data_IF_420554761600
#
_entry.id   IF_420554761600
#
_cell.length_a   1.000
_cell.length_b   1.000
_cell.length_c   1.000
_cell.angle_alpha   90.00
_cell.angle_beta   90.00
_cell.angle_gamma   90.00
#
_symmetry.space_group_name_H-M   'P 1'
#
loop_
_entity.id
_entity.type
_entity.pdbx_description
1 polymer ?
#
# COMPACT_ATOMS: atom_id res chain seq x y z
N UNK A 1 -10.47 1.25 10.85
CA UNK A 1 -9.56 0.35 11.14
C UNK A 1 -9.22 -0.06 12.16
N UNK A 2 -8.36 -1.09 12.28
CA UNK A 2 -7.76 -1.92 13.13
C UNK A 2 -6.45 -1.11 13.60
N UNK A 3 -5.77 -1.22 15.28
CA UNK A 3 -4.30 -0.70 14.83
C UNK A 3 -3.42 -1.25 13.81
N UNK A 4 -3.30 -2.59 13.59
CA UNK A 4 -2.68 -3.42 12.51
C UNK A 4 -3.13 -2.81 11.01
N UNK A 5 -3.98 -2.53 10.80
CA UNK A 5 -4.44 -2.21 9.88
C UNK A 5 -4.18 -0.52 9.16
N UNK A 6 -4.09 0.50 10.26
CA UNK A 6 -3.91 1.55 10.11
C UNK A 6 -2.26 1.78 10.12
N UNK A 7 -1.49 0.80 10.90
CA UNK A 7 0.17 0.95 10.16
C UNK A 7 0.32 -0.10 8.85
N UNK A 8 -0.01 -0.44 8.42
CA UNK A 8 -0.08 -1.18 7.16
C UNK A 8 -0.63 -0.08 6.26
N UNK A 9 -1.11 0.75 6.34
CA UNK A 9 -1.72 2.07 5.69
C UNK A 9 -0.97 3.08 5.51
N UNK A 10 -0.41 3.53 7.17
CA UNK A 10 0.51 4.46 7.17
C UNK A 10 1.67 4.25 6.34
N UNK A 11 2.21 3.04 6.65
CA UNK A 11 3.14 2.53 5.55
C UNK A 11 3.10 2.55 3.98
N UNK A 12 1.84 2.48 3.53
CA UNK A 12 1.71 2.46 2.17
C UNK A 12 1.64 3.97 2.09
N UNK A 13 1.02 4.85 2.71
CA UNK A 13 0.78 5.98 2.53
C UNK A 13 2.58 6.59 2.39
N UNK A 14 2.74 6.78 3.51
CA UNK A 14 4.20 7.76 3.66
C UNK A 14 4.80 6.95 2.86
N UNK A 15 5.44 5.73 1.99
CA UNK A 15 6.16 5.25 1.06
C UNK A 15 5.83 6.06 0.06
N UNK A 16 4.33 6.33 -0.61
CA UNK A 16 4.10 7.08 -1.89
C UNK A 16 4.90 8.62 -1.64
N UNK A 17 4.34 9.05 -0.31
CA UNK A 17 4.31 10.92 0.22
C UNK A 17 6.08 10.79 -0.13
N UNK A 18 6.79 9.74 0.41
CA UNK A 18 8.58 9.62 0.21
C UNK A 18 9.14 9.27 -1.26
N UNK A 19 8.51 8.56 -1.64
CA UNK A 19 9.01 7.60 -2.87
C UNK A 19 8.57 7.98 -4.02
N UNK A 20 7.11 7.97 -4.61
CA UNK A 20 6.08 8.55 -5.36
C UNK A 20 6.14 7.21 -6.51
N UNK A 21 6.13 5.97 -5.91
CA UNK A 21 5.86 4.84 -6.16
C UNK A 21 5.19 3.80 -5.64
N UNK A 22 4.65 2.88 -6.08
CA UNK A 22 4.06 2.07 -4.93
C UNK A 22 5.50 0.77 -4.86
N UNK A 23 4.89 0.58 -3.37
CA UNK A 23 5.70 -0.35 -2.74
C UNK A 23 5.11 -1.90 -2.75
N UNK A 24 6.09 -2.90 -2.43
CA UNK A 24 5.56 -4.16 -3.14
C UNK A 24 4.97 -4.49 -1.21
N UNK A 25 4.69 -5.89 -1.78
CA UNK A 25 4.24 -6.49 0.04
C UNK A 25 5.38 -6.60 0.90
N UNK A 26 6.47 -6.85 0.22
CA UNK A 26 7.71 -6.94 0.84
C UNK A 26 8.23 -5.97 1.44
N UNK A 27 8.38 -4.72 0.46
CA UNK A 27 8.29 -3.48 0.96
C UNK A 27 8.12 -3.39 2.56
N UNK A 28 6.63 -3.38 2.37
CA UNK A 28 5.58 -3.01 3.45
C UNK A 28 5.90 -3.97 4.44
N UNK A 29 6.12 -4.96 4.33
CA UNK A 29 6.65 -5.83 5.46
C UNK A 29 7.97 -5.48 5.97
N UNK A 30 8.99 -5.58 5.34
CA UNK A 30 10.16 -4.82 5.66
C UNK A 30 10.11 -3.35 6.42
N UNK A 31 9.27 -2.27 5.80
CA UNK A 31 9.04 -1.42 6.78
C UNK A 31 8.71 -1.38 7.88
N UNK A 32 7.85 -2.41 8.13
CA UNK A 32 7.20 -3.00 9.35
C UNK A 32 8.01 -3.37 10.71
N UNK A 33 9.21 -4.16 9.98
CA UNK A 33 10.08 -5.00 10.80
C UNK A 33 9.86 -6.75 11.27
N UNK A 34 8.99 -7.05 11.09
CA UNK A 34 7.84 -8.00 11.83
C UNK A 34 7.34 -8.70 11.37
N UNK A 35 6.46 -8.66 10.04
CA UNK A 35 5.46 -8.47 9.50
C UNK A 35 5.96 -10.19 8.58
N UNK A 36 5.29 -11.05 8.38
CA UNK A 36 5.47 -11.70 6.98
C UNK A 36 4.67 -11.40 6.11
N UNK A 37 5.32 -11.95 4.59
CA UNK A 37 4.77 -11.57 3.47
C UNK A 37 3.04 -11.66 3.45
N UNK A 38 2.52 -13.02 3.73
CA UNK A 38 1.09 -13.40 3.91
C UNK A 38 0.56 -12.78 4.93
N UNK A 39 0.72 -12.29 5.96
CA UNK A 39 0.08 -11.88 6.74
C UNK A 39 -0.30 -10.21 6.13
N UNK A 40 1.04 -9.53 6.19
CA UNK A 40 1.02 -8.26 5.24
C UNK A 40 -0.04 -8.01 3.98
N UNK A 41 0.27 -9.13 2.90
CA UNK A 41 -0.84 -9.45 1.90
C UNK A 41 -2.17 -9.53 2.51
N UNK A 42 -2.76 -9.92 3.45
CA UNK A 42 -4.43 -10.16 4.43
C UNK A 42 -4.65 -8.50 4.96
N UNK A 43 -3.95 -8.12 5.02
CA UNK A 43 -4.14 -7.01 5.41
C UNK A 43 -4.27 -5.82 4.50
N UNK A 44 -3.42 -5.76 3.50
CA UNK A 44 -3.46 -5.12 2.10
C UNK A 44 -4.90 -5.41 1.43
N UNK A 45 -5.20 -6.99 1.82
CA UNK A 45 -6.66 -6.90 0.45
C UNK A 45 -7.56 -6.33 1.82
N UNK A 46 -8.03 -6.28 3.26
CA UNK A 46 -8.29 -5.86 4.05
C UNK A 46 -8.55 -4.18 3.43
N UNK A 47 -7.84 -3.79 3.54
CA UNK A 47 -7.86 -2.07 3.32
C UNK A 47 -8.12 -2.17 1.92
N UNK A 48 -8.14 -2.78 1.10
CA UNK A 48 -8.72 -2.58 -0.63
C UNK A 48 -10.12 -2.91 -0.32
N UNK A 49 -10.78 -3.95 0.34
CA UNK A 49 -12.05 -4.06 0.63
C UNK A 49 -12.58 -2.88 1.41
N UNK A 50 -11.72 -2.05 2.38
CA UNK A 50 -12.32 -0.61 3.01
C UNK A 50 -12.19 0.14 2.27
N UNK A 51 -11.53 0.19 0.83
CA UNK A 51 -11.70 1.18 -0.02
C UNK A 51 -10.68 2.09 0.52
N UNK A 52 -10.07 2.43 0.93
CA UNK A 52 -8.58 3.14 1.44
C UNK A 52 -7.46 3.09 0.66
N UNK A 53 -7.51 1.67 0.00
CA UNK A 53 -6.15 1.53 -0.58
C UNK A 53 -6.80 0.83 -1.92
N UNK A 54 -6.42 0.78 -3.09
CA UNK A 54 -6.43 0.34 -4.16
C UNK A 54 -5.02 -0.40 -4.84
N UNK A 55 -5.06 -1.45 -5.47
CA UNK A 55 -4.31 -2.20 -6.12
C UNK A 55 -5.09 -2.79 -7.66
N UNK A 56 -4.00 -3.16 -8.69
CA UNK A 56 -4.58 -4.24 -9.16
C UNK A 56 -3.91 -5.73 -9.39
N UNK A 57 -5.02 -6.45 -9.42
CA UNK A 57 -4.99 -7.95 -8.87
C UNK A 57 -3.55 -8.47 -10.06
N UNK A 58 -2.45 -9.60 -9.54
CA UNK A 58 -2.06 -9.77 -10.53
C UNK A 58 -0.69 -9.17 -11.37
N UNK A 59 -0.74 -7.47 -10.81
CA UNK A 59 0.52 -6.60 -11.36
C UNK A 59 0.74 -5.83 -10.07
N UNK A 60 2.36 -6.56 -10.16
CA UNK A 60 3.23 -5.80 -8.93
C UNK A 60 3.40 -4.31 -9.47
N UNK A 61 3.51 -4.02 -8.03
CA UNK A 61 3.57 -2.16 -8.01
C UNK A 61 2.89 -1.33 -8.27
N UNK A 62 1.18 -2.08 -7.98
CA UNK A 62 -0.06 -1.11 -7.79
C UNK A 62 -0.37 -0.79 -6.60
N UNK A 63 0.18 -0.76 -5.38
CA UNK A 63 -1.02 -1.20 -4.20
C UNK A 63 -0.45 0.26 -3.92
N UNK A 64 -1.64 1.33 -3.33
CA UNK A 64 -1.49 2.46 -3.21
C UNK A 64 -2.56 3.29 -2.46
N UNK A 65 -2.52 4.32 -1.77
CA UNK A 65 -3.97 4.96 -1.25
C UNK A 65 -4.67 5.01 -2.24
N UNK A 66 -5.95 5.04 -1.72
CA UNK A 66 -6.99 6.21 -2.95
C UNK A 66 -6.91 7.06 -3.20
N UNK A 67 -6.26 7.94 -2.57
CA UNK A 67 -6.34 9.50 -3.31
C UNK A 67 -4.88 9.13 -4.31
N UNK A 68 -4.13 8.36 -4.70
CA UNK A 68 -3.22 8.45 -5.64
C UNK A 68 -3.70 7.61 -6.60
N UNK A 69 -3.80 7.85 -8.32
CA UNK A 69 -4.54 7.47 -9.35
C UNK A 69 -3.11 7.88 -10.26
N UNK A 70 -3.79 6.82 -11.45
CA UNK A 70 -2.71 6.86 -12.68
C UNK A 70 -2.48 8.30 -12.99
N UNK A 71 -4.01 9.20 -13.24
CA UNK A 71 -3.97 10.36 -13.94
C UNK A 71 -2.73 11.37 -12.53
N UNK A 72 -2.54 11.18 -11.40
CA UNK A 72 -2.13 11.76 -10.45
C UNK A 72 -0.44 11.58 -10.84
N UNK A 73 -0.16 10.19 -11.32
CA UNK A 73 0.90 9.36 -11.68
C UNK A 73 1.86 10.58 -12.80
N UNK A 74 1.03 10.57 -13.67
CA UNK A 74 1.47 11.53 -14.93
C UNK A 74 1.49 12.73 -15.05
N UNK A 75 0.95 13.54 -13.82
CA UNK A 75 1.22 14.41 -13.52
C UNK A 75 2.24 14.93 -12.36
N UNK A 76 2.68 13.58 -11.92
CA UNK A 76 3.96 13.93 -11.37
C UNK A 76 5.39 13.69 -12.09
N UNK A 77 5.09 13.06 -13.51
CA UNK A 77 6.32 12.83 -14.39
C UNK A 77 6.46 14.59 -15.15
#
# INVERSE_FOLDING_TARGET
MSPMQKEVFLAIDEWWKRYGFSPTLRDIAYVRGKMGIGSTKRIVDRLVELGVVKKMDGVGRTIRPAWVNFKNLKEME
#
